data_IF_311683475446
#
_entry.id   IF_311683475446
#
_cell.length_a   1.000
_cell.length_b   1.000
_cell.length_c   1.000
_cell.angle_alpha   90.00
_cell.angle_beta   90.00
_cell.angle_gamma   90.00
#
_symmetry.space_group_name_H-M   'P 1'
#
loop_
_entity.id
_entity.type
_entity.pdbx_description
1 polymer ?
#
# COMPACT_ATOMS: atom_id res chain seq x y z
N UNK A 1 0.05 -39.41 6.32
CA UNK A 1 0.71 -38.31 6.51
C UNK A 1 0.60 -36.91 6.26
N UNK A 2 -0.49 -36.56 5.74
CA UNK A 2 -0.86 -35.52 5.40
C UNK A 2 -1.02 -34.48 6.77
N UNK A 3 -1.93 -35.78 7.57
CA UNK A 3 -2.89 -34.92 8.16
C UNK A 3 -1.55 -34.42 9.50
N UNK A 4 -0.40 -34.96 9.66
CA UNK A 4 0.31 -34.49 10.80
C UNK A 4 1.27 -33.48 10.35
N UNK A 5 1.54 -33.31 9.04
CA UNK A 5 2.57 -32.08 8.40
C UNK A 5 1.84 -31.13 7.86
N UNK A 6 0.38 -30.58 7.79
CA UNK A 6 -0.28 -29.85 7.44
C UNK A 6 -1.00 -29.40 7.96
N UNK A 7 -1.37 -27.95 8.42
CA UNK A 7 -2.72 -27.49 8.77
C UNK A 7 -3.16 -26.52 7.94
N UNK A 8 -4.45 -26.20 8.03
CA UNK A 8 -5.12 -24.96 6.83
C UNK A 8 -5.79 -23.91 7.63
N UNK A 9 -5.88 -22.65 7.15
CA UNK A 9 -6.45 -21.42 7.29
C UNK A 9 -7.55 -21.41 6.73
N UNK A 10 -9.14 -21.68 6.65
CA UNK A 10 -9.89 -21.97 5.66
C UNK A 10 -11.57 -21.92 6.26
N UNK A 11 -12.14 -21.65 5.56
CA UNK A 11 -13.81 -21.70 5.92
C UNK A 11 -14.69 -22.75 4.98
N UNK A 12 -13.44 -23.30 4.08
CA UNK A 12 -14.07 -24.66 3.44
C UNK A 12 -13.47 -25.82 3.82
N UNK A 13 -14.15 -25.96 4.90
CA UNK A 13 -13.66 -27.65 5.66
C UNK A 13 -13.96 -28.58 4.72
N UNK A 14 -15.20 -28.71 3.73
CA UNK A 14 -14.63 -30.04 3.05
C UNK A 14 -13.92 -29.99 2.01
N UNK A 15 -13.29 -28.91 1.61
CA UNK A 15 -11.89 -29.20 0.76
C UNK A 15 -10.72 -29.40 1.87
N UNK A 16 -10.73 -28.89 2.92
CA UNK A 16 -9.74 -29.22 3.87
C UNK A 16 -9.90 -30.79 4.40
N UNK A 17 -11.07 -31.14 4.06
CA UNK A 17 -11.07 -32.57 4.50
C UNK A 17 -10.75 -33.60 3.47
N UNK A 18 -11.21 -33.23 2.22
CA UNK A 18 -10.91 -33.63 0.95
C UNK A 18 -9.31 -34.44 0.73
N UNK A 19 -8.88 -32.78 0.96
CA UNK A 19 -6.93 -32.58 0.75
C UNK A 19 -6.53 -33.56 1.94
N UNK A 20 -7.13 -33.98 2.78
CA UNK A 20 -6.54 -34.93 4.00
C UNK A 20 -6.11 -34.62 5.13
N UNK A 21 -6.08 -32.93 5.52
CA UNK A 21 -5.67 -32.17 6.92
C UNK A 21 -7.10 -33.00 8.05
N UNK A 22 -6.34 -32.76 8.96
CA UNK A 22 -7.53 -33.13 10.31
C UNK A 22 -8.04 -32.15 9.95
N UNK A 23 -9.38 -31.78 10.35
CA UNK A 23 -10.57 -30.95 10.53
C UNK A 23 -9.73 -29.67 12.45
N UNK A 24 -9.81 -30.57 12.77
CA UNK A 24 -8.81 -30.23 13.96
C UNK A 24 -7.66 -29.53 14.27
N UNK A 25 -7.21 -29.61 12.79
CA UNK A 25 -6.09 -28.89 12.43
C UNK A 25 -6.23 -27.27 11.23
N UNK A 26 -7.81 -27.42 11.35
CA UNK A 26 -8.02 -26.10 10.78
C UNK A 26 -8.33 -25.04 11.44
N UNK A 27 -7.46 -23.85 10.86
CA UNK A 27 -7.78 -22.54 11.76
C UNK A 27 -9.08 -21.49 10.90
N UNK A 28 -10.50 -21.51 11.45
CA UNK A 28 -11.40 -20.77 10.88
C UNK A 28 -11.42 -19.11 11.13
N UNK A 29 -11.80 -18.22 10.35
CA UNK A 29 -12.11 -16.55 10.31
C UNK A 29 -13.16 -16.79 9.98
N UNK A 30 -13.92 -15.35 10.66
CA UNK A 30 -15.41 -15.42 10.30
C UNK A 30 -15.56 -14.53 8.65
N UNK A 31 -16.49 -14.91 8.04
CA UNK A 31 -17.08 -14.57 6.94
C UNK A 31 -17.12 -12.27 6.86
N UNK A 32 -16.76 -11.95 7.71
CA UNK A 32 -16.68 -10.72 7.02
C UNK A 32 -14.69 -10.26 7.74
N UNK A 33 -14.63 -10.87 7.68
CA UNK A 33 -12.62 -10.92 7.78
C UNK A 33 -12.11 -10.64 6.07
N UNK A 34 -12.22 -9.68 5.53
CA UNK A 34 -11.72 -9.11 3.75
C UNK A 34 -10.20 -9.13 3.74
N UNK A 35 -9.80 -9.76 2.70
CA UNK A 35 -8.10 -10.21 2.69
C UNK A 35 -7.33 -8.92 2.79
N UNK A 36 -7.37 -7.98 2.88
CA UNK A 36 -6.56 -7.03 2.72
C UNK A 36 -6.21 -6.65 4.48
N UNK A 37 -7.49 -6.71 5.09
CA UNK A 37 -7.52 -6.73 6.36
C UNK A 37 -7.21 -8.26 7.39
N UNK A 38 -6.61 -8.65 6.88
CA UNK A 38 -6.89 -10.27 7.49
C UNK A 38 -5.53 -10.41 8.49
N UNK A 39 -4.63 -9.81 8.25
CA UNK A 39 -3.12 -10.44 9.08
C UNK A 39 -2.98 -10.48 10.30
N UNK A 40 -4.22 -9.73 10.85
CA UNK A 40 -4.49 -9.90 12.35
C UNK A 40 -5.25 -10.98 13.02
N UNK A 41 -6.35 -11.68 11.98
CA UNK A 41 -6.87 -13.01 11.85
C UNK A 41 -6.11 -14.18 11.86
N UNK A 42 -6.87 -14.94 12.13
CA UNK A 42 -6.49 -16.41 11.93
C UNK A 42 -5.44 -17.18 10.30
N UNK A 43 -5.73 -15.69 9.66
CA UNK A 43 -5.29 -16.06 8.12
C UNK A 43 -3.99 -14.99 8.69
N UNK A 44 -2.87 -14.60 9.56
CA UNK A 44 -1.57 -14.23 10.50
C UNK A 44 -0.93 -16.01 10.74
N UNK A 45 -1.76 -16.97 10.78
CA UNK A 45 -1.02 -17.97 11.39
C UNK A 45 0.43 -18.38 10.41
N UNK A 46 0.75 -18.04 9.27
CA UNK A 46 1.92 -18.25 8.87
C UNK A 46 2.76 -17.19 9.27
N UNK A 47 2.51 -15.71 10.06
CA UNK A 47 3.29 -15.36 10.46
C UNK A 47 3.65 -15.44 12.03
N UNK A 48 2.56 -15.91 12.54
CA UNK A 48 2.90 -16.23 14.30
C UNK A 48 3.61 -17.37 14.40
N UNK A 49 3.62 -18.10 13.19
CA UNK A 49 4.96 -19.70 13.66
C UNK A 49 6.04 -18.95 12.96
N UNK A 50 6.53 -18.00 11.80
CA UNK A 50 7.42 -17.20 11.31
C UNK A 50 8.37 -16.46 12.70
N UNK A 51 7.72 -15.69 13.73
CA UNK A 51 7.98 -14.46 14.47
C UNK A 51 8.02 -15.37 15.74
N UNK A 52 7.07 -16.21 15.80
CA UNK A 52 6.73 -17.03 17.53
C UNK A 52 5.75 -16.03 18.01
N UNK A 53 4.73 -16.90 19.21
CA UNK A 53 3.57 -16.17 19.93
C UNK A 53 3.71 -15.07 20.59
N UNK A 54 4.93 -14.85 21.08
CA UNK A 54 5.70 -13.32 21.72
C UNK A 54 5.67 -12.17 20.42
N UNK A 55 6.18 -12.39 19.24
CA UNK A 55 6.45 -11.60 18.48
C UNK A 55 5.29 -11.15 17.84
N UNK A 56 4.18 -12.21 17.38
CA UNK A 56 3.05 -11.54 17.08
C UNK A 56 1.99 -11.22 18.20
N UNK A 57 1.85 -11.29 19.41
CA UNK A 57 1.79 -10.39 20.08
C UNK A 57 1.82 -9.09 20.47
N UNK A 58 3.20 -8.97 20.23
CA UNK A 58 3.48 -7.66 20.43
C UNK A 58 3.42 -6.97 18.52
N UNK A 59 2.93 -7.41 17.69
CA UNK A 59 2.33 -7.09 16.78
C UNK A 59 0.81 -6.60 16.63
N UNK A 60 0.18 -7.57 17.26
CA UNK A 60 -1.29 -7.07 17.85
C UNK A 60 -0.82 -6.19 18.33
N UNK A 61 -0.39 -5.63 19.54
CA UNK A 61 -0.32 -5.06 20.48
C UNK A 61 -0.13 -3.53 19.75
N UNK A 62 0.43 -3.13 18.48
CA UNK A 62 0.71 -2.45 17.69
C UNK A 62 -0.76 -1.85 16.88
N UNK A 63 -1.40 -3.00 16.42
CA UNK A 63 -2.67 -2.64 15.77
C UNK A 63 -3.28 -1.71 16.88
N UNK A 64 -3.41 -2.28 18.33
CA UNK A 64 -4.26 -1.94 19.29
C UNK A 64 -3.75 -0.73 19.66
N UNK A 65 -2.64 -0.53 19.95
CA UNK A 65 -1.87 1.29 20.31
C UNK A 65 -2.39 2.31 19.29
N UNK A 66 -2.54 1.96 17.95
CA UNK A 66 -2.88 2.54 16.75
C UNK A 66 -4.70 3.08 17.26
N UNK A 67 -5.35 1.94 16.88
CA UNK A 67 -6.85 1.60 17.39
C UNK A 67 -7.37 3.18 18.50
N UNK A 68 -6.67 2.48 19.66
CA UNK A 68 -6.61 3.53 20.68
C UNK A 68 -6.38 4.99 20.62
N UNK A 69 -4.75 5.00 19.80
CA UNK A 69 -4.60 6.78 19.21
C UNK A 69 -6.19 7.43 18.49
N UNK A 70 -6.12 6.82 17.62
CA UNK A 70 -7.34 7.16 17.11
C UNK A 70 -8.76 7.27 17.46
N UNK A 71 -9.22 6.55 18.35
CA UNK A 71 -10.04 6.29 19.27
C UNK A 71 -10.25 7.61 19.87
N UNK A 72 -8.92 7.94 20.97
CA UNK A 72 -8.75 8.73 21.78
C UNK A 72 -8.32 9.78 21.93
N UNK A 73 -7.31 10.06 20.80
CA UNK A 73 -6.23 11.39 20.72
C UNK A 73 -7.74 12.50 19.99
N UNK A 74 -7.11 13.88 20.76
CA UNK A 74 -7.62 14.94 20.28
C UNK A 74 -8.04 15.21 18.39
N UNK A 75 -8.29 15.61 17.83
CA UNK A 75 -8.37 15.81 16.39
C UNK A 75 -7.10 16.22 15.87
N UNK A 76 -7.17 17.70 16.39
CA UNK A 76 -5.57 18.12 15.74
C UNK A 76 -4.51 17.07 16.32
N UNK A 77 -4.30 16.21 16.83
CA UNK A 77 -3.45 15.18 17.08
C UNK A 77 -3.45 13.91 16.69
N UNK A 78 -4.43 13.83 16.18
CA UNK A 78 -5.23 12.29 15.61
C UNK A 78 -4.71 12.38 14.23
N UNK A 79 -3.07 11.52 14.10
CA UNK A 79 -2.53 11.00 13.26
C UNK A 79 -3.12 10.58 12.00
N UNK A 80 -4.28 9.42 12.07
CA UNK A 80 -4.56 8.80 10.93
C UNK A 80 -5.90 9.33 10.61
N UNK A 81 -6.35 10.93 11.65
CA UNK A 81 -7.68 11.42 10.85
C UNK A 81 -7.02 12.44 10.28
N UNK A 82 -5.85 13.22 10.50
CA UNK A 82 -5.47 14.13 9.98
C UNK A 82 -4.61 13.75 8.50
N UNK A 83 -3.85 12.43 8.65
CA UNK A 83 -3.33 11.93 7.22
C UNK A 83 -4.34 11.83 6.56
N UNK A 84 -5.45 11.06 6.85
CA UNK A 84 -6.66 10.56 5.73
C UNK A 84 -7.62 11.90 5.45
N UNK A 85 -7.27 13.34 6.24
CA UNK A 85 -7.92 14.70 5.84
C UNK A 85 -7.40 15.01 4.65
N UNK A 86 -5.87 14.63 4.91
CA UNK A 86 -5.01 15.80 3.97
C UNK A 86 -4.96 14.91 2.68
N UNK A 87 -5.44 13.37 2.81
CA UNK A 87 -5.33 13.00 1.16
C UNK A 87 -6.46 13.11 0.26
N UNK A 88 -8.11 13.44 1.35
CA UNK A 88 -8.84 13.71 0.98
C UNK A 88 -8.87 14.97 0.00
N UNK A 89 -7.82 15.86 0.89
CA UNK A 89 -7.62 17.49 0.32
C UNK A 89 -6.77 17.70 -0.95
N UNK A 90 -5.73 16.60 -0.92
CA UNK A 90 -4.96 16.60 -2.22
C UNK A 90 -5.53 15.99 -3.16
N UNK A 91 -6.10 15.00 -3.22
CA UNK A 91 -6.75 14.34 -4.15
C UNK A 91 -8.07 15.00 -4.64
N UNK A 92 -9.26 15.65 -3.51
CA UNK A 92 -10.35 16.42 -4.21
C UNK A 92 -9.49 17.90 -4.37
N UNK A 93 -9.35 18.40 -3.86
CA UNK A 93 -9.02 20.01 -4.08
C UNK A 93 -7.79 20.28 -4.90
N UNK A 94 -6.90 19.50 -4.68
CA UNK A 94 -5.09 19.80 -5.26
C UNK A 94 -5.35 19.42 -6.70
N UNK A 95 -5.91 18.08 -7.17
CA UNK A 95 -5.87 16.77 -8.25
C UNK A 95 -4.62 16.33 -8.31
N UNK A 96 -4.63 15.54 -7.04
CA UNK A 96 -3.48 14.84 -7.13
C UNK A 96 -4.02 12.96 -6.83
N UNK A 97 -3.86 12.79 -8.20
CA UNK A 97 -4.12 11.74 -8.68
C UNK A 97 -3.34 10.05 -8.16
N UNK A 98 -2.53 10.13 -7.34
CA UNK A 98 -1.67 9.63 -6.98
C UNK A 98 -1.01 9.74 -5.68
N UNK A 99 -0.77 8.89 -4.70
CA UNK A 99 0.04 8.93 -3.77
C UNK A 99 1.20 8.23 -3.69
N UNK A 100 2.69 8.28 -3.42
CA UNK A 100 3.75 7.81 -3.26
C UNK A 100 4.15 7.31 -1.71
N UNK A 101 4.37 6.12 -1.28
CA UNK A 101 5.01 5.96 0.13
C UNK A 101 6.33 5.05 -0.26
N UNK A 102 7.18 5.91 0.42
CA UNK A 102 8.79 5.90 0.05
C UNK A 102 9.47 5.21 1.56
N UNK A 103 9.31 3.80 2.00
CA UNK A 103 9.84 3.38 2.83
C UNK A 103 11.74 3.47 2.40
N UNK A 104 11.88 4.00 3.55
CA UNK A 104 13.65 3.98 3.81
C UNK A 104 14.14 2.72 4.92
N UNK A 105 13.88 1.50 4.45
CA UNK A 105 13.78 0.13 4.88
C UNK A 105 13.62 -0.83 3.96
N UNK A 106 14.37 -1.75 3.53
CA UNK A 106 13.94 -2.67 2.62
C UNK A 106 13.45 -3.73 3.22
N UNK A 107 13.26 -3.94 4.41
CA UNK A 107 12.09 -4.51 5.05
C UNK A 107 10.51 -4.46 4.79
N UNK A 108 10.75 -3.00 4.32
CA UNK A 108 9.29 -2.84 3.74
C UNK A 108 9.37 -2.86 2.84
N UNK A 109 9.62 -3.31 1.56
CA UNK A 109 9.86 -3.14 0.23
C UNK A 109 8.29 -3.68 -1.07
N UNK A 110 7.68 -4.47 0.36
CA UNK A 110 6.25 -4.56 0.23
C UNK A 110 5.56 -4.11 0.30
N UNK A 111 5.58 -2.76 1.55
CA UNK A 111 4.64 -2.40 2.09
C UNK A 111 4.03 -1.55 1.19
N UNK A 112 4.30 -1.01 0.11
CA UNK A 112 3.81 -0.30 -0.44
C UNK A 112 2.56 -0.44 -1.31
N UNK A 113 2.83 -2.10 -2.28
CA UNK A 113 2.30 -3.17 -2.60
C UNK A 113 0.74 -3.68 -2.15
N UNK A 114 1.29 -3.85 -0.64
CA UNK A 114 0.18 -4.07 0.60
C UNK A 114 -0.78 -2.66 0.32
N UNK A 115 -0.26 -1.78 0.19
CA UNK A 115 -1.26 -0.40 0.41
C UNK A 115 -2.14 0.23 -1.00
N UNK A 116 -1.60 -1.09 -2.09
CA UNK A 116 -2.26 -0.49 -3.40
C UNK A 116 -3.37 -1.37 -3.11
N UNK A 117 -3.35 -2.69 -2.32
CA UNK A 117 -4.60 -3.49 -2.01
C UNK A 117 -5.39 -2.55 -1.06
N UNK A 118 -4.57 -2.62 0.08
CA UNK A 118 -5.97 -2.14 1.21
C UNK A 118 -6.48 -0.61 0.50
N UNK A 119 -5.87 0.24 0.21
CA UNK A 119 -6.50 1.66 -0.60
C UNK A 119 -7.19 1.71 -1.62
N UNK A 120 -6.78 1.13 -2.56
CA UNK A 120 -7.47 1.22 -3.77
C UNK A 120 -8.59 0.21 -3.96
N UNK A 121 -8.56 -0.92 -3.38
CA UNK A 121 -9.69 -2.00 -3.66
C UNK A 121 -10.67 -1.17 -2.48
N UNK A 122 -10.52 -1.14 -1.31
CA UNK A 122 -11.35 -0.46 -0.65
C UNK A 122 -11.96 1.18 -1.05
N UNK A 123 -11.11 1.86 -1.66
CA UNK A 123 -11.99 3.50 -1.80
C UNK A 123 -11.92 3.65 -2.98
N UNK A 124 -11.58 2.49 -4.15
CA UNK A 124 -11.65 2.73 -5.68
C UNK A 124 -13.26 2.39 -5.79
N UNK A 125 -14.14 3.32 -5.46
CA UNK A 125 -15.51 3.39 -5.54
C UNK A 125 -16.16 4.41 -6.38
N UNK A 126 -17.15 4.63 -7.08
CA UNK A 126 -18.28 5.23 -8.00
C UNK A 126 -18.81 5.10 -6.95
N UNK A 127 -19.77 4.70 -6.61
CA UNK A 127 -21.10 4.63 -5.53
C UNK A 127 -20.72 5.14 -3.85
N UNK A 128 -21.83 5.56 -3.53
CA UNK A 128 -21.76 5.98 -2.54
C UNK A 128 -22.99 4.36 -1.91
N UNK A 129 -22.93 4.69 0.00
CA UNK A 129 -23.69 3.95 0.57
C UNK A 129 -24.78 4.02 0.39
N UNK A 130 -25.44 5.59 -0.27
CA UNK A 130 -26.99 4.88 -0.59
C UNK A 130 -27.56 4.79 -1.83
N UNK A 131 -26.08 4.22 -2.56
CA UNK A 131 -26.50 3.96 -4.19
C UNK A 131 -26.31 4.99 -5.11
N UNK A 132 -26.33 6.10 -4.73
CA UNK A 132 -26.48 7.40 -5.73
C UNK A 132 -24.28 7.30 -5.78
N UNK A 133 -24.53 7.93 -7.07
CA UNK A 133 -22.94 7.95 -8.01
C UNK A 133 -22.31 9.06 -7.28
N UNK A 134 -21.03 8.99 -7.42
CA UNK A 134 -19.89 10.10 -6.93
C UNK A 134 -19.65 10.71 -7.72
N UNK A 135 -19.32 11.97 -7.79
CA UNK A 135 -19.57 13.27 -8.61
C UNK A 135 -18.41 13.58 -8.21
N UNK A 136 -17.07 13.35 -7.25
CA UNK A 136 -16.14 13.73 -7.22
C UNK A 136 -14.89 12.27 -7.11
N UNK A 137 -13.53 12.87 -6.95
CA UNK A 137 -12.54 11.69 -7.20
C UNK A 137 -12.50 10.67 -5.81
N UNK A 138 -12.41 9.86 -5.96
CA UNK A 138 -12.25 8.99 -5.05
C UNK A 138 -11.30 7.87 -4.98
N UNK A 139 -10.49 7.42 -4.27
CA UNK A 139 -9.46 6.25 -4.16
C UNK A 139 -8.30 6.52 -5.42
N UNK A 140 -7.48 7.50 -4.80
CA UNK A 140 -6.20 7.69 -5.32
C UNK A 140 -5.30 6.66 -5.42
N UNK A 141 -4.31 6.30 -6.28
CA UNK A 141 -3.23 5.70 -6.96
C UNK A 141 -2.28 5.36 -5.93
N UNK A 142 -2.28 4.48 -4.70
CA UNK A 142 -0.80 4.08 -3.99
C UNK A 142 0.10 3.86 -5.23
N UNK A 143 1.05 3.89 -4.25
CA UNK A 143 2.52 3.44 -5.67
C UNK A 143 4.02 4.08 -4.35
N UNK A 144 4.91 3.02 -5.03
CA UNK A 144 5.86 2.91 -3.78
C UNK A 144 7.46 2.35 -4.70
N UNK A 145 8.45 2.82 -3.64
CA UNK A 145 9.39 1.59 -3.76
C UNK A 145 10.49 2.06 -2.36
N UNK A 146 11.72 1.55 -1.97
CA UNK A 146 12.09 2.05 -1.30
C UNK A 146 12.86 2.89 -1.48
N UNK A 147 13.34 3.72 -0.70
CA UNK A 147 14.01 5.28 -0.74
C UNK A 147 15.16 5.17 -1.25
N UNK A 148 16.20 5.17 -1.02
CA UNK A 148 17.42 5.41 -2.25
C UNK A 148 17.39 4.49 -3.68
N UNK A 149 16.88 3.56 -3.74
CA UNK A 149 16.22 2.80 -5.09
C UNK A 149 15.56 3.84 -5.94
N UNK A 150 14.22 4.59 -5.02
CA UNK A 150 12.95 5.07 -5.94
C UNK A 150 13.67 6.55 -6.39
N UNK A 151 14.39 7.36 -5.75
CA UNK A 151 15.17 8.03 -6.25
C UNK A 151 16.41 8.39 -7.77
N UNK A 152 16.35 6.75 -8.24
CA UNK A 152 16.85 6.97 -9.13
C UNK A 152 15.89 6.18 -10.52
N UNK A 153 14.64 6.17 -9.78
CA UNK A 153 13.59 5.67 -11.04
C UNK A 153 12.87 6.56 -11.08
N UNK A 154 11.84 7.22 -10.32
CA UNK A 154 11.27 8.19 -10.49
C UNK A 154 10.65 9.73 -9.68
N UNK A 155 12.78 9.96 -9.12
CA UNK A 155 12.15 11.37 -7.81
C UNK A 155 12.23 12.30 -8.99
N UNK A 156 12.42 12.46 -10.05
CA UNK A 156 12.26 13.39 -11.28
C UNK A 156 11.15 13.99 -11.34
N UNK A 157 9.94 13.00 -11.48
CA UNK A 157 8.79 13.59 -11.72
C UNK A 157 8.46 14.21 -9.99
N UNK A 158 8.75 13.57 -9.07
CA UNK A 158 8.06 14.26 -7.78
C UNK A 158 8.88 15.22 -7.50
N UNK A 159 10.18 15.60 -8.11
CA UNK A 159 10.30 16.95 -7.46
C UNK A 159 10.26 18.19 -8.83
N UNK A 160 10.18 17.71 -9.79
CA UNK A 160 10.34 18.52 -11.19
C UNK A 160 8.99 18.21 -12.04
N UNK A 161 8.24 17.09 -12.11
CA UNK A 161 7.14 16.82 -12.88
C UNK A 161 6.18 17.87 -12.50
N UNK A 162 4.94 18.02 -13.71
CA UNK A 162 3.94 19.02 -13.94
C UNK A 162 2.68 18.29 -12.74
N UNK A 163 2.90 17.15 -12.41
CA UNK A 163 1.79 16.89 -11.35
C UNK A 163 2.31 16.75 -10.10
N UNK A 164 1.16 17.07 -9.39
CA UNK A 164 1.40 16.92 -7.84
C UNK A 164 1.59 15.50 -7.24
N UNK A 165 2.30 14.79 -6.25
CA UNK A 165 2.75 13.45 -5.51
C UNK A 165 3.06 13.85 -4.01
N UNK A 166 1.61 13.75 -3.31
CA UNK A 166 2.08 13.50 -2.27
C UNK A 166 2.98 12.37 -1.99
N UNK A 167 3.34 12.48 -0.57
CA UNK A 167 4.80 11.14 -0.92
C UNK A 167 4.57 10.88 0.68
N UNK A 168 4.46 9.84 1.43
CA UNK A 168 4.75 9.27 2.84
C UNK A 168 6.05 8.66 3.05
N UNK A 169 7.35 9.28 3.52
CA UNK A 169 8.51 8.75 3.40
C UNK A 169 8.45 7.91 5.18
N UNK A 170 9.05 6.90 5.33
CA UNK A 170 8.79 5.92 5.58
C UNK A 170 10.26 5.70 6.72
N UNK A 171 11.19 6.04 8.16
CA UNK A 171 12.47 5.98 8.33
C UNK A 171 12.14 5.47 9.68
N UNK A 172 13.40 4.47 10.18
CA UNK A 172 13.76 4.27 12.22
C UNK A 172 15.17 4.98 11.98
N UNK A 173 14.52 5.11 13.39
CA UNK A 173 16.41 5.86 13.73
C UNK A 173 17.05 4.89 14.31
N UNK A 174 16.76 4.17 14.25
CA UNK A 174 17.67 2.79 14.45
C UNK A 174 18.02 1.41 13.54
N UNK A 175 19.30 0.87 13.06
CA UNK A 175 19.03 -0.08 11.61
C UNK A 175 18.51 -1.52 12.37
N UNK A 176 18.00 -2.34 11.39
CA UNK A 176 17.78 -4.02 12.13
C UNK A 176 18.94 -4.39 12.31
N UNK A 177 19.96 -4.34 11.23
CA UNK A 177 21.65 -4.64 11.44
C UNK A 177 22.60 -3.08 11.58
N UNK A 178 23.89 -3.40 12.27
CA UNK A 178 24.13 -2.08 12.26
C UNK A 178 25.39 -2.11 10.99
N UNK A 179 25.68 -1.53 10.23
CA UNK A 179 26.47 -1.90 9.17
C UNK A 179 27.64 -0.68 8.55
N UNK A 180 28.70 -1.02 8.89
CA UNK A 180 29.32 0.02 8.73
C UNK A 180 30.75 -0.33 6.89
N UNK A 181 30.97 0.36 6.54
CA UNK A 181 31.74 0.58 5.69
C UNK A 181 32.82 1.84 5.67
N UNK A 182 33.88 1.15 6.51
CA UNK A 182 35.37 2.03 6.90
C UNK A 182 35.10 2.26 8.13
N UNK A 183 35.46 4.22 8.09
CA UNK A 183 34.88 5.24 9.01
C UNK A 183 33.55 5.24 8.88
N UNK A 184 32.43 4.86 7.97
CA UNK A 184 30.82 5.69 7.73
C UNK A 184 30.57 4.38 8.53
N UNK A 185 29.09 5.49 8.90
CA UNK A 185 28.00 4.62 9.39
C UNK A 185 27.18 4.83 7.86
N UNK A 186 26.65 2.88 7.38
CA UNK A 186 25.59 3.49 6.40
C UNK A 186 24.40 3.82 6.88
N UNK A 187 23.44 3.47 8.05
CA UNK A 187 22.69 3.96 8.08
C UNK A 187 22.93 5.47 8.13
N UNK A 188 23.58 6.66 8.86
CA UNK A 188 23.47 7.78 8.73
C UNK A 188 23.66 8.00 7.51
N UNK A 189 24.37 7.46 6.60
CA UNK A 189 24.12 7.87 5.48
C UNK A 189 22.86 7.68 4.41
N UNK A 190 22.49 6.62 4.80
CA UNK A 190 20.79 6.32 4.51
C UNK A 190 19.79 7.34 4.85
N UNK A 191 19.60 7.72 6.35
CA UNK A 191 19.29 8.68 7.06
C UNK A 191 19.60 10.15 6.20
N UNK A 192 20.64 10.69 5.77
CA UNK A 192 20.53 11.70 5.32
C UNK A 192 19.80 11.81 3.99
N UNK A 193 19.71 10.79 3.15
CA UNK A 193 18.91 10.94 2.19
C UNK A 193 17.54 11.24 2.07
N UNK A 194 17.18 10.66 3.40
CA UNK A 194 15.67 10.61 3.53
C UNK A 194 15.47 11.97 4.30
N UNK A 195 16.18 12.77 4.75
CA UNK A 195 15.84 14.15 5.04
C UNK A 195 16.58 15.39 4.39
N UNK A 196 17.73 15.09 3.59
CA UNK A 196 17.78 15.51 2.15
C UNK A 196 16.33 15.74 1.10
N UNK A 197 16.03 14.89 0.74
CA UNK A 197 14.60 14.32 -0.15
C UNK A 197 13.46 15.32 0.61
N UNK A 198 12.90 15.26 1.22
CA UNK A 198 11.85 15.85 1.72
C UNK A 198 12.40 17.25 2.08
N UNK A 199 13.98 17.60 2.46
CA UNK A 199 13.90 19.41 2.60
C UNK A 199 13.79 19.60 1.15
N UNK A 200 14.22 19.01 0.51
CA UNK A 200 14.23 19.08 -0.92
C UNK A 200 12.67 19.50 -1.39
N UNK A 201 11.94 18.67 -1.29
CA UNK A 201 10.96 18.74 -1.49
C UNK A 201 9.99 19.92 -1.47
N UNK A 202 9.83 19.99 0.00
CA UNK A 202 9.32 21.27 1.16
C UNK A 202 10.13 22.65 0.44
N UNK A 203 11.58 22.36 0.19
CA UNK A 203 11.96 24.22 -0.10
C UNK A 203 12.12 24.37 -1.73
N UNK A 204 12.59 23.46 -2.31
CA UNK A 204 13.18 23.59 -3.05
C UNK A 204 14.37 24.26 -4.20
N UNK A 205 14.95 24.79 -5.23
CA UNK A 205 15.49 25.80 -5.05
C UNK A 205 15.45 26.54 -6.23
N UNK A 206 15.31 28.46 -5.99
CA UNK A 206 15.11 29.11 -7.06
C UNK A 206 16.06 29.39 -8.22
N UNK A 207 15.79 30.04 -8.94
CA UNK A 207 17.04 30.44 -9.85
C UNK A 207 17.74 31.00 -9.78
N UNK A 208 17.80 31.83 -8.56
CA UNK A 208 18.94 33.19 -7.99
C UNK A 208 20.39 31.77 -7.45
N UNK A 209 19.64 30.99 -6.53
CA UNK A 209 20.12 30.42 -6.34
C UNK A 209 20.91 28.87 -7.42
N UNK A 210 20.33 29.07 -8.23
CA UNK A 210 21.44 28.28 -9.11
C UNK A 210 22.29 28.78 -10.12
N UNK A 211 21.75 30.38 -10.53
CA UNK A 211 22.87 31.04 -11.28
C UNK A 211 23.86 31.25 -10.06
N UNK A 212 23.88 31.37 -9.08
CA UNK A 212 24.90 31.56 -7.55
C UNK A 212 25.75 30.74 -7.94
N UNK A 213 25.74 29.22 -8.10
CA UNK A 213 26.37 28.13 -8.50
C UNK A 213 27.14 27.68 -9.25
N UNK A 214 26.91 28.79 -10.25
CA UNK A 214 27.59 29.15 -11.89
C UNK A 214 26.99 28.42 -12.73
N UNK A 215 25.75 27.98 -12.54
CA UNK A 215 25.21 27.25 -13.90
C UNK A 215 25.05 28.23 -14.91
N UNK A 216 25.51 27.78 -16.73
CA UNK A 216 25.34 28.46 -17.47
C UNK A 216 23.57 28.78 -17.77
N UNK A 217 23.34 30.37 -18.18
CA UNK A 217 21.76 30.59 -18.48
C UNK A 217 21.23 29.34 -18.70
N UNK A 218 21.28 29.09 -20.27
CA UNK A 218 20.79 27.60 -21.11
C UNK A 218 20.34 26.50 -20.05
N UNK A 219 20.28 26.64 -19.54
CA UNK A 219 19.73 25.57 -18.08
C UNK A 219 19.77 26.07 -16.95
N UNK A 220 19.41 26.87 -16.54
CA UNK A 220 19.30 27.55 -15.30
C UNK A 220 17.51 26.89 -14.74
N UNK A 221 16.83 27.38 -16.12
CA UNK A 221 15.25 26.78 -15.72
C UNK A 221 15.04 25.29 -15.77
N UNK A 222 16.35 24.50 -15.90
CA UNK A 222 15.48 23.31 -15.83
C UNK A 222 16.90 22.73 -14.86
N UNK A 223 17.01 23.54 -13.98
CA UNK A 223 18.06 23.18 -12.49
C UNK A 223 16.81 23.52 -11.35
N UNK A 224 15.79 24.67 -11.85
CA UNK A 224 15.44 24.75 -10.68
C UNK A 224 14.05 23.90 -9.98
N UNK A 225 14.08 23.72 -8.86
CA UNK A 225 13.34 22.81 -7.88
C UNK A 225 11.77 23.75 -7.35
N UNK A 226 10.88 23.55 -7.63
CA UNK A 226 9.55 24.19 -7.07
C UNK A 226 9.14 24.25 -6.06
N UNK A 227 10.11 23.66 -5.18
CA UNK A 227 9.43 23.58 -4.07
C UNK A 227 7.94 23.22 -3.38
N UNK A 228 7.79 23.17 -2.32
CA UNK A 228 6.09 23.00 -1.88
C UNK A 228 5.33 21.84 -2.67
N UNK A 229 5.69 20.82 -2.46
CA UNK A 229 5.71 19.63 -2.52
C UNK A 229 5.15 18.79 -1.48
N UNK A 230 4.31 18.60 -1.25
CA UNK A 230 3.41 17.34 0.03
C UNK A 230 3.98 16.46 0.36
N UNK A 231 5.08 16.79 1.39
CA UNK A 231 5.48 15.09 2.11
C UNK A 231 4.85 14.81 3.81
N UNK A 232 4.83 13.50 4.48
CA UNK A 232 4.42 13.09 5.44
C UNK A 232 5.76 12.52 5.72
N UNK A 233 6.32 13.18 6.82
CA UNK A 233 7.62 11.77 7.20
C UNK A 233 7.24 11.48 8.63
N UNK A 234 7.11 10.01 8.86
CA UNK A 234 6.83 8.59 9.76
C UNK A 234 8.48 8.37 10.11
N UNK A 235 8.72 8.38 11.23
CA UNK A 235 9.68 8.08 11.74
C UNK A 235 9.66 7.65 13.13
N UNK A 236 9.93 5.90 13.78
CA UNK A 236 9.74 5.02 14.76
C UNK A 236 11.14 5.01 15.07
N UNK A 237 11.53 4.51 16.31
CA UNK A 237 12.73 3.99 16.88
C UNK A 237 13.32 2.77 16.06
N UNK A 238 12.51 1.93 15.88
CA UNK A 238 13.21 0.89 15.43
C UNK A 238 11.98 -0.05 14.32
N UNK A 239 12.13 -0.49 13.83
CA UNK A 239 11.31 -1.68 12.85
C UNK A 239 11.00 -3.15 13.65
N UNK A 240 10.16 -3.00 14.59
CA UNK A 240 9.57 -4.21 15.00
C UNK A 240 8.59 -4.47 15.05
N UNK A 241 7.91 -6.20 15.72
CA UNK A 241 6.81 -6.41 15.12
C UNK A 241 5.61 -5.25 15.60
N UNK A 242 5.82 -4.57 17.07
CA UNK A 242 4.77 -3.33 17.35
C UNK A 242 4.74 -2.21 16.33
N UNK A 243 6.28 -1.54 15.83
CA UNK A 243 6.19 -0.64 14.95
C UNK A 243 4.90 -1.27 13.36
N UNK A 244 5.66 -2.20 13.31
CA UNK A 244 4.60 -2.82 11.93
C UNK A 244 3.24 -2.95 12.09
N UNK A 245 2.49 -3.79 13.02
CA UNK A 245 1.42 -3.13 13.60
C UNK A 245 0.98 -1.85 13.59
N UNK A 246 1.48 -1.14 14.09
CA UNK A 246 1.17 0.82 13.83
C UNK A 246 0.66 1.17 12.58
N UNK A 247 1.88 0.84 11.87
CA UNK A 247 2.12 1.17 10.76
C UNK A 247 0.95 0.28 9.70
N UNK A 248 0.66 -0.62 9.72
CA UNK A 248 -0.23 -1.20 9.39
C UNK A 248 -2.14 -0.65 9.57
N UNK A 249 -2.19 -0.69 10.87
CA UNK A 249 -3.49 0.09 11.30
C UNK A 249 -3.15 1.15 11.13
N UNK A 250 -2.17 2.82 10.87
CA UNK A 250 -2.67 3.62 10.95
C UNK A 250 -3.27 3.96 9.56
N UNK A 251 -2.51 3.45 8.22
CA UNK A 251 -3.16 2.66 6.60
C UNK A 251 -4.43 2.40 6.95
N UNK A 252 -5.40 1.28 7.80
CA UNK A 252 -6.28 1.22 7.76
C UNK A 252 -7.02 2.10 8.12
N UNK A 253 -6.92 2.95 9.29
CA UNK A 253 -7.38 4.20 9.57
C UNK A 253 -7.53 5.10 8.54
N UNK A 254 -6.68 5.56 7.85
CA UNK A 254 -6.56 6.60 6.72
C UNK A 254 -7.64 6.21 5.98
N UNK A 255 -7.36 5.03 5.15
CA UNK A 255 -8.34 4.06 4.55
C UNK A 255 -10.17 4.54 5.41
N UNK A 256 -9.95 4.21 5.82
CA UNK A 256 -11.61 4.35 7.24
C UNK A 256 -11.94 6.10 6.77
N UNK A 257 -11.15 6.90 7.11
CA UNK A 257 -11.17 8.14 7.50
C UNK A 257 -12.00 8.74 5.81
N UNK A 258 -10.85 8.53 4.95
CA UNK A 258 -11.75 8.68 3.32
C UNK A 258 -12.23 8.53 3.08
N UNK A 259 -12.82 7.38 2.93
CA UNK A 259 -13.75 6.50 3.07
C UNK A 259 -15.23 6.97 3.60
N UNK A 260 -15.17 7.04 4.96
CA UNK A 260 -16.15 8.13 5.38
C UNK A 260 -16.65 9.37 4.78
N UNK A 261 -15.53 9.71 4.88
CA UNK A 261 -14.95 11.20 4.27
C UNK A 261 -16.35 11.45 2.64
N UNK A 262 -15.97 10.41 1.80
CA UNK A 262 -16.68 10.19 0.43
C UNK A 262 -17.67 9.53 0.94
N UNK A 263 -18.01 8.87 1.63
CA UNK A 263 -19.65 8.06 2.34
C UNK A 263 -19.72 7.39 0.92
N UNK A 264 -18.41 6.49 0.44
CA UNK A 264 -18.53 5.30 0.29
C UNK A 264 -18.42 4.12 1.21
N UNK A 265 -18.63 2.65 0.22
CA UNK A 265 -18.54 1.34 1.03
C UNK A 265 -16.78 0.79 0.71
N UNK A 266 -16.21 1.56 1.85
CA UNK A 266 -14.88 0.73 1.35
C UNK A 266 -14.23 -0.04 2.34
N UNK A 267 -15.32 -1.37 2.38
CA UNK A 267 -15.00 -3.21 3.17
C UNK A 267 -15.46 -4.18 2.28
N UNK A 268 -16.05 -3.30 0.70
CA UNK A 268 -16.65 -4.79 0.01
C UNK A 268 -15.54 -4.50 -1.23
N UNK A 269 -16.29 -5.42 -1.68
CA UNK A 269 -15.01 -5.46 -3.17
C UNK A 269 -15.52 -6.52 -4.68
N UNK A 270 -16.81 -5.37 -4.97
CA UNK A 270 -17.83 -6.38 -6.02
C UNK A 270 -17.35 -5.59 -7.25
N UNK A 271 -16.02 -4.85 -7.29
CA UNK A 271 -15.59 -4.80 -8.74
C UNK A 271 -14.75 -5.68 -9.26
N UNK A 272 -14.48 -6.82 -8.12
CA UNK A 272 -13.68 -7.88 -8.50
C UNK A 272 -14.44 -9.65 -9.28
N UNK A 273 -15.63 -9.01 -8.71
CA UNK A 273 -16.40 -10.24 -9.19
C UNK A 273 -16.77 -10.95 -10.52
N UNK A 274 -17.22 -9.79 -11.38
CA UNK A 274 -17.39 -9.67 -12.80
C UNK A 274 -16.48 -10.65 -13.86
N UNK A 275 -14.56 -10.32 -13.11
CA UNK A 275 -13.53 -10.89 -13.76
C UNK A 275 -13.50 -12.31 -13.49
N UNK A 276 -14.28 -12.91 -12.14
CA UNK A 276 -14.01 -14.37 -11.56
C UNK A 276 -15.36 -15.11 -12.56
N UNK A 277 -16.16 -14.37 -12.65
CA UNK A 277 -17.51 -14.64 -13.42
C UNK A 277 -16.88 -15.04 -15.13
N UNK A 278 -16.49 -14.41 -15.26
CA UNK A 278 -15.85 -14.39 -16.92
C UNK A 278 -14.91 -15.30 -17.10
N UNK A 279 -13.93 -15.61 -16.40
CA UNK A 279 -13.06 -16.27 -16.41
C UNK A 279 -13.22 -17.81 -16.66
N UNK A 280 -14.49 -18.04 -15.73
CA UNK A 280 -15.32 -19.42 -15.57
C UNK A 280 -15.84 -19.72 -17.49
N UNK A 281 -16.13 -18.71 -17.24
CA UNK A 281 -16.80 -19.07 -18.90
C UNK A 281 -16.11 -19.00 -20.07
N UNK A 282 -14.74 -18.48 -19.59
CA UNK A 282 -13.80 -18.70 -21.19
C UNK A 282 -12.90 -20.41 -20.77
N UNK A 283 -13.02 -20.46 -19.51
CA UNK A 283 -12.18 -21.64 -19.33
C UNK A 283 -12.55 -22.25 -20.59
N UNK A 284 -14.06 -23.03 -20.69
CA UNK A 284 -13.75 -23.86 -21.84
C UNK A 284 -13.46 -23.54 -23.30
N UNK A 285 -13.54 -22.60 -23.57
CA UNK A 285 -13.01 -21.75 -24.92
C UNK A 285 -11.23 -22.57 -24.97
N UNK A 286 -10.30 -21.83 -24.31
CA UNK A 286 -9.29 -22.24 -23.89
C UNK A 286 -8.93 -23.56 -23.91
N UNK A 287 -9.73 -24.45 -22.84
CA UNK A 287 -9.52 -26.20 -23.52
C UNK A 287 -9.90 -26.65 -24.52
N UNK A 288 -10.88 -26.22 -25.55
CA UNK A 288 -10.95 -26.62 -26.69
C UNK A 288 -12.54 -26.55 -26.93
N UNK A 289 -13.27 -25.96 -26.55
CA UNK A 289 -14.88 -26.03 -27.19
C UNK A 289 -14.75 -24.75 -28.17
N UNK A 290 -15.40 -24.97 -29.31
CA UNK A 290 -15.62 -24.38 -30.36
C UNK A 290 -16.57 -23.36 -30.08
N UNK A 291 -17.88 -23.66 -29.17
CA UNK A 291 -18.90 -22.96 -29.12
C UNK A 291 -18.38 -21.85 -27.93
N UNK A 292 -18.21 -22.29 -26.88
CA UNK A 292 -17.27 -21.46 -26.33
C UNK A 292 -16.67 -20.19 -26.16
N UNK A 293 -15.79 -20.41 -27.89
CA UNK A 293 -15.09 -20.01 -28.91
C UNK A 293 -15.36 -18.68 -29.50
N UNK A 294 -16.86 -18.94 -29.94
CA UNK A 294 -17.65 -18.44 -31.18
C UNK A 294 -18.31 -17.61 -29.88
N UNK A 295 -18.55 -17.74 -28.41
CA UNK A 295 -19.28 -16.83 -27.78
C UNK A 295 -18.53 -15.59 -27.30
N UNK A 296 -17.60 -15.57 -27.91
CA UNK A 296 -16.12 -14.75 -27.27
C UNK A 296 -16.58 -13.50 -28.03
N UNK A 297 -16.17 -12.12 -27.93
CA UNK A 297 -15.43 -10.96 -28.33
C UNK A 297 -14.70 -11.38 -29.22
N UNK A 298 -14.31 -10.56 -30.24
CA UNK A 298 -13.31 -10.67 -31.27
C UNK A 298 -11.63 -10.46 -30.97
N UNK A 299 -11.59 -9.69 -29.84
CA UNK A 299 -10.19 -9.50 -29.49
C UNK A 299 -9.82 -11.33 -28.08
N UNK A 300 -10.97 -11.20 -27.38
CA UNK A 300 -10.49 -12.44 -26.38
C UNK A 300 -10.50 -14.06 -27.50
N UNK A 301 -11.47 -13.80 -28.43
CA UNK A 301 -11.80 -14.75 -29.49
C UNK A 301 -10.04 -14.98 -30.22
N UNK A 302 -9.27 -13.79 -30.70
CA UNK A 302 -8.01 -14.21 -31.12
C UNK A 302 -7.04 -14.06 -30.15
N UNK A 303 -6.87 -14.14 -29.11
CA UNK A 303 -5.78 -13.66 -28.01
C UNK A 303 -5.81 -15.38 -27.81
N UNK A 304 -7.24 -16.30 -27.39
CA UNK A 304 -7.42 -18.23 -26.97
C UNK A 304 -6.77 -18.79 -28.41
N UNK A 305 -6.89 -18.11 -30.14
CA UNK A 305 -6.54 -18.57 -30.87
C UNK A 305 -5.26 -18.62 -31.05
N UNK A 306 -4.53 -17.63 -30.81
CA UNK A 306 -3.26 -17.28 -30.82
C UNK A 306 -2.49 -18.44 -29.66
N UNK A 307 -3.15 -18.63 -28.43
CA UNK A 307 -2.55 -18.94 -27.15
C UNK A 307 -2.62 -20.41 -28.00
N UNK A 308 -3.75 -20.98 -28.49
CA UNK A 308 -3.71 -22.39 -28.80
C UNK A 308 -3.32 -23.16 -30.38
N UNK A 309 -2.54 -22.07 -31.05
CA UNK A 309 -1.41 -22.23 -32.16
C UNK A 309 -0.13 -22.95 -31.95
#
# INVERSE_FOLDING_TARGET
>A
AIAKHFVAVSTALDKVAEFGIDPANAFGFWSWVGGRYSVDSAVGTSLAVAIGPEGFADFLAGFHAMDRHFAEAAPEKNVPLLMGLLNVWYSNFLGADTHAVLPYSQYLHRFPAYLQQLTMESNGKSVRRDGSPVTYETGEVFWGEPGTNGQHAFYQLIHQGTRMVPADFIAFANPTWALGDGDADMHELFLSNFFAQTKALAFGKTSEEVRAEGTPEAIVSARVFTGNRPTTSIMAPSLTPSVLGQLIALYEHITFVEGAVWGIDSFDQWGVELGKVLAKQILPAIEGSSEALDAQDQSTRALIEYYRA
#
